data_IF_079808988371
#
_entry.id   IF_079808988371
#
_cell.length_a   1.000
_cell.length_b   1.000
_cell.length_c   1.000
_cell.angle_alpha   90.00
_cell.angle_beta   90.00
_cell.angle_gamma   90.00
#
_symmetry.space_group_name_H-M   'P 1'
#
loop_
_entity.id
_entity.type
_entity.pdbx_description
1 polymer ?
#
# COMPACT_ATOMS: atom_id res chain seq x y z
N UNK A 1 -24.80 -8.66 -64.42
CA UNK A 1 -23.44 -7.92 -65.12
C UNK A 1 -22.26 -8.28 -64.80
N UNK A 2 -21.48 -8.33 -65.84
CA UNK A 2 -19.92 -9.03 -65.29
C UNK A 2 -19.07 -8.07 -65.00
N UNK A 3 -18.64 -8.99 -64.31
CA UNK A 3 -17.32 -8.18 -63.27
C UNK A 3 -15.62 -8.02 -64.06
N UNK A 4 -15.81 -6.84 -65.04
CA UNK A 4 -14.74 -6.80 -65.87
C UNK A 4 -13.92 -6.51 -65.00
N UNK A 5 -12.44 -7.56 -65.06
CA UNK A 5 -10.81 -7.61 -64.68
C UNK A 5 -10.21 -6.82 -65.24
N UNK A 6 -9.67 -5.52 -64.25
CA UNK A 6 -9.06 -4.61 -64.44
C UNK A 6 -7.65 -5.05 -64.92
N UNK A 7 -6.91 -4.72 -65.90
CA UNK A 7 -5.60 -5.34 -66.05
C UNK A 7 -4.45 -4.01 -64.92
N UNK A 8 -3.63 -5.10 -64.51
CA UNK A 8 -2.88 -3.85 -63.88
C UNK A 8 -2.10 -3.16 -64.57
N UNK A 9 -2.14 -1.62 -64.48
CA UNK A 9 -0.94 -1.03 -65.15
C UNK A 9 0.51 -1.06 -64.99
N UNK A 10 0.83 -0.43 -66.45
CA UNK A 10 2.46 -0.74 -66.83
C UNK A 10 2.93 -0.19 -65.19
N UNK A 11 4.46 -0.59 -64.82
CA UNK A 11 5.08 -0.36 -63.71
C UNK A 11 6.03 0.38 -64.43
N UNK A 12 6.21 2.19 -63.64
CA UNK A 12 7.09 2.92 -64.34
C UNK A 12 8.06 2.70 -63.66
N UNK A 13 9.08 2.01 -64.46
CA UNK A 13 10.56 1.75 -64.87
C UNK A 13 10.96 3.08 -63.53
N UNK A 14 11.45 2.90 -62.76
CA UNK A 14 12.25 4.10 -61.87
C UNK A 14 13.55 4.33 -62.37
N UNK A 15 14.14 5.35 -62.86
CA UNK A 15 15.28 5.85 -63.62
C UNK A 15 16.51 5.34 -62.22
N UNK A 16 17.58 4.87 -63.14
CA UNK A 16 18.68 3.97 -62.47
C UNK A 16 19.37 5.62 -61.50
N UNK A 17 19.00 5.79 -60.54
CA UNK A 17 19.63 6.37 -59.47
C UNK A 17 18.67 6.82 -58.20
N UNK A 18 17.43 6.66 -58.14
CA UNK A 18 16.48 6.64 -56.87
C UNK A 18 16.62 5.66 -55.90
N UNK A 19 17.50 5.54 -54.74
CA UNK A 19 17.48 4.26 -53.84
C UNK A 19 15.91 4.66 -53.53
N UNK A 20 14.97 3.41 -53.45
CA UNK A 20 13.39 3.08 -52.66
C UNK A 20 13.47 3.11 -51.63
N UNK A 21 14.68 3.08 -50.38
CA UNK A 21 14.66 3.02 -49.00
C UNK A 21 14.71 4.49 -48.43
N UNK A 22 13.88 5.07 -48.71
CA UNK A 22 13.78 6.46 -47.87
C UNK A 22 13.07 5.78 -46.49
N UNK A 23 13.99 4.99 -45.63
CA UNK A 23 13.24 5.03 -44.59
C UNK A 23 13.13 6.19 -43.85
N UNK A 24 12.25 6.97 -43.30
CA UNK A 24 12.19 8.16 -42.66
C UNK A 24 12.67 8.09 -41.01
N UNK A 25 13.29 7.22 -40.29
CA UNK A 25 14.12 6.62 -39.43
C UNK A 25 14.85 6.72 -39.76
N UNK A 26 15.74 6.14 -40.94
CA UNK A 26 17.13 6.56 -41.30
C UNK A 26 17.99 7.90 -41.26
N UNK A 27 17.75 8.96 -40.38
CA UNK A 27 18.16 9.87 -40.34
C UNK A 27 19.44 9.67 -39.50
N UNK A 28 20.36 10.77 -39.90
CA UNK A 28 21.89 10.55 -39.31
C UNK A 28 21.58 11.21 -38.33
N UNK A 29 21.78 10.39 -36.86
CA UNK A 29 21.26 10.44 -35.23
C UNK A 29 20.48 9.60 -35.09
N UNK A 30 19.81 8.51 -35.64
CA UNK A 30 18.85 7.52 -35.15
C UNK A 30 19.45 6.33 -34.62
N UNK A 31 20.35 6.10 -34.54
CA UNK A 31 21.03 4.82 -33.59
C UNK A 31 21.69 5.63 -31.99
N UNK A 32 20.53 6.29 -31.43
CA UNK A 32 20.72 6.17 -29.69
C UNK A 32 20.59 5.14 -29.12
N UNK A 33 21.65 4.81 -28.38
CA UNK A 33 22.21 3.75 -27.42
C UNK A 33 20.57 3.37 -26.65
N UNK A 34 20.65 2.48 -26.28
CA UNK A 34 19.63 2.06 -25.08
C UNK A 34 19.57 3.07 -24.16
N UNK A 35 18.14 3.77 -23.79
CA UNK A 35 17.95 5.02 -22.67
C UNK A 35 18.60 4.30 -21.15
N UNK A 36 18.99 3.17 -21.03
CA UNK A 36 20.03 3.22 -19.66
C UNK A 36 21.71 3.92 -20.08
N UNK A 37 21.88 3.22 -20.69
CA UNK A 37 23.35 3.86 -21.32
C UNK A 37 23.26 4.81 -22.16
N UNK A 38 22.42 5.65 -22.38
CA UNK A 38 21.98 6.96 -22.80
C UNK A 38 22.53 8.06 -21.48
N UNK A 39 21.38 7.43 -20.29
CA UNK A 39 21.90 8.15 -19.27
C UNK A 39 22.74 8.10 -18.76
N UNK A 40 23.53 6.91 -18.49
CA UNK A 40 25.02 7.06 -18.30
C UNK A 40 26.09 7.58 -18.89
N UNK A 41 25.77 7.97 -20.53
CA UNK A 41 26.45 8.40 -21.61
C UNK A 41 26.23 10.33 -20.67
N UNK A 42 25.03 10.59 -20.76
CA UNK A 42 24.60 11.90 -20.41
C UNK A 42 25.24 12.36 -19.17
N UNK A 43 25.39 11.00 -17.78
CA UNK A 43 26.23 11.74 -16.80
C UNK A 43 27.29 11.97 -16.66
N UNK A 44 28.28 11.03 -17.73
CA UNK A 44 29.78 11.27 -17.74
C UNK A 44 29.93 12.55 -18.60
N UNK A 45 28.99 12.70 -19.36
CA UNK A 45 29.64 14.14 -20.10
C UNK A 45 29.31 15.26 -19.34
N UNK A 46 27.81 14.99 -18.04
CA UNK A 46 27.75 16.13 -17.62
C UNK A 46 29.06 16.56 -16.54
N UNK A 47 29.67 15.62 -16.01
CA UNK A 47 30.83 14.98 -15.09
C UNK A 47 31.97 15.56 -15.45
N UNK A 48 32.65 15.30 -17.06
CA UNK A 48 33.26 15.62 -17.58
C UNK A 48 33.51 17.60 -18.24
N UNK A 49 32.60 17.75 -18.44
CA UNK A 49 32.01 19.03 -18.41
C UNK A 49 32.16 20.23 -17.38
N UNK A 50 31.86 19.86 -16.30
CA UNK A 50 32.04 20.35 -14.99
C UNK A 50 33.47 20.73 -14.55
N UNK A 51 34.06 19.04 -14.61
CA UNK A 51 34.94 18.36 -13.88
C UNK A 51 36.05 17.66 -14.10
N UNK A 52 36.40 18.19 -15.66
CA UNK A 52 37.29 17.03 -16.51
C UNK A 52 38.24 16.27 -15.93
N UNK A 53 39.09 16.29 -15.05
CA UNK A 53 39.46 15.57 -14.39
C UNK A 53 38.70 14.56 -13.20
N UNK A 54 37.54 14.61 -12.67
CA UNK A 54 37.03 14.01 -11.50
C UNK A 54 37.05 12.65 -11.29
N UNK A 55 37.61 11.77 -11.95
CA UNK A 55 38.03 10.50 -12.19
C UNK A 55 39.52 10.13 -11.34
N UNK A 56 40.19 10.84 -11.64
CA UNK A 56 42.01 11.14 -11.43
C UNK A 56 41.68 11.51 -10.18
N UNK A 57 41.07 13.14 -9.67
CA UNK A 57 40.51 13.34 -8.80
C UNK A 57 40.12 12.74 -7.53
N UNK A 58 39.55 11.56 -7.75
CA UNK A 58 38.44 10.63 -6.94
C UNK A 58 39.54 9.36 -6.66
N UNK A 59 40.23 9.18 -7.42
CA UNK A 59 41.19 8.23 -7.33
C UNK A 59 42.38 9.07 -6.43
N UNK A 60 42.92 10.11 -6.24
CA UNK A 60 44.16 11.19 -5.65
C UNK A 60 43.47 11.01 -4.23
N UNK A 61 42.05 11.45 -4.02
CA UNK A 61 41.53 11.70 -2.73
C UNK A 61 41.26 10.13 -1.64
N UNK A 62 40.71 9.00 -2.45
CA UNK A 62 40.98 7.94 -2.15
C UNK A 62 42.45 7.45 -1.51
N UNK A 63 43.02 7.56 -2.51
CA UNK A 63 44.86 7.43 -2.39
C UNK A 63 45.29 8.14 -1.26
N UNK A 64 44.92 9.14 -1.01
CA UNK A 64 45.66 10.08 0.16
C UNK A 64 44.53 9.49 1.65
N UNK A 65 42.89 9.42 1.47
CA UNK A 65 42.75 8.90 2.83
C UNK A 65 43.45 7.38 3.11
N UNK A 66 44.00 6.60 2.10
CA UNK A 66 44.22 5.41 2.58
C UNK A 66 45.62 5.42 3.08
N UNK A 67 46.47 6.58 2.95
CA UNK A 67 47.82 6.52 3.43
C UNK A 67 47.64 7.91 4.57
N UNK A 68 46.42 8.36 5.13
CA UNK A 68 46.06 9.16 6.24
C UNK A 68 46.35 9.07 7.97
N UNK A 69 47.53 9.21 8.40
CA UNK A 69 47.63 8.63 9.85
C UNK A 69 47.28 9.72 10.65
N UNK A 70 46.51 9.25 11.63
CA UNK A 70 45.99 10.94 12.59
C UNK A 70 46.48 10.20 13.76
N UNK A 71 47.78 10.75 14.14
CA UNK A 71 48.71 10.68 15.26
C UNK A 71 49.01 12.03 16.37
N UNK A 72 48.46 13.57 15.40
CA UNK A 72 48.82 14.67 16.02
C UNK A 72 47.75 15.48 15.78
N UNK A 73 47.86 16.86 16.30
CA UNK A 73 46.44 17.99 16.14
C UNK A 73 46.85 17.95 14.75
N UNK A 74 48.21 18.65 14.47
CA UNK A 74 48.67 18.77 12.81
C UNK A 74 47.80 18.42 11.57
N UNK A 75 47.89 16.52 11.76
CA UNK A 75 47.10 15.78 11.38
C UNK A 75 46.17 15.23 11.00
N UNK A 76 45.46 15.82 12.16
CA UNK A 76 43.97 15.89 12.59
C UNK A 76 43.48 17.42 11.32
N UNK A 77 43.81 18.13 11.75
CA UNK A 77 43.90 19.21 10.84
C UNK A 77 43.81 19.34 9.17
N UNK A 78 44.68 17.81 8.81
CA UNK A 78 45.09 18.25 7.25
C UNK A 78 44.30 16.97 6.99
N UNK A 79 43.75 15.92 8.00
CA UNK A 79 42.83 14.68 7.44
C UNK A 79 41.00 15.64 7.63
N UNK A 80 40.87 16.86 8.66
CA UNK A 80 39.80 17.65 8.26
C UNK A 80 39.68 17.96 6.69
N UNK A 81 40.97 18.98 6.28
CA UNK A 81 40.94 19.45 5.49
C UNK A 81 40.31 18.54 3.79
N UNK A 82 41.22 16.97 3.74
CA UNK A 82 40.56 15.78 2.86
C UNK A 82 39.59 15.85 3.23
N UNK A 83 39.03 15.75 4.37
CA UNK A 83 37.34 15.05 4.62
C UNK A 83 36.43 15.92 3.94
N UNK A 84 36.74 17.55 3.79
CA UNK A 84 36.09 18.63 3.25
C UNK A 84 36.00 18.26 1.52
N UNK A 85 37.54 18.32 0.91
CA UNK A 85 37.66 17.81 -0.38
C UNK A 85 36.94 16.62 -0.64
N UNK A 86 36.57 15.87 -0.06
CA UNK A 86 35.95 14.43 -0.67
C UNK A 86 34.53 14.83 -0.04
N UNK A 87 34.02 16.05 0.73
CA UNK A 87 32.52 15.89 0.53
C UNK A 87 32.26 16.83 -0.37
N UNK A 88 33.47 17.42 -0.82
CA UNK A 88 32.49 18.82 -2.22
C UNK A 88 32.48 17.93 -3.26
N UNK A 89 34.09 16.94 -3.56
CA UNK A 89 33.31 15.90 -4.65
C UNK A 89 32.52 15.10 -4.76
N UNK A 90 31.91 14.47 -3.70
CA UNK A 90 30.80 14.18 -3.24
C UNK A 90 29.58 14.79 -3.58
N UNK A 91 29.67 16.29 -3.25
CA UNK A 91 28.04 17.17 -3.29
C UNK A 91 28.30 17.06 -5.44
N UNK A 92 29.34 17.45 -6.03
CA UNK A 92 29.67 17.72 -7.23
C UNK A 92 28.42 16.46 -7.90
N UNK A 93 29.47 15.22 -7.92
CA UNK A 93 29.06 13.98 -8.30
C UNK A 93 27.16 13.79 -7.96
N UNK A 94 26.71 13.85 -6.54
CA UNK A 94 24.82 14.36 -6.38
C UNK A 94 24.57 15.24 -6.87
N UNK A 95 25.03 16.53 -7.14
CA UNK A 95 24.50 17.59 -7.92
C UNK A 95 24.50 17.10 -9.49
N UNK A 96 25.53 16.73 -9.91
CA UNK A 96 25.39 16.20 -11.68
C UNK A 96 24.06 14.98 -11.86
N UNK A 97 24.04 14.29 -10.71
CA UNK A 97 23.38 13.43 -10.91
C UNK A 97 22.07 13.62 -10.61
N UNK A 98 21.70 14.28 -9.64
CA UNK A 98 20.28 15.03 -9.64
C UNK A 98 19.92 15.43 -11.16
N UNK A 99 20.87 16.48 -11.47
CA UNK A 99 20.67 16.98 -12.50
C UNK A 99 20.13 15.97 -13.83
N UNK A 100 21.26 15.49 -14.28
CA UNK A 100 20.65 14.15 -15.32
C UNK A 100 19.58 13.23 -15.28
N UNK A 101 19.03 13.30 -13.83
CA UNK A 101 18.10 12.09 -13.64
C UNK A 101 16.65 12.66 -13.67
N UNK A 102 17.02 14.33 -13.36
CA UNK A 102 15.22 15.17 -13.19
C UNK A 102 14.20 14.82 -14.52
N UNK A 103 15.15 15.18 -15.51
CA UNK A 103 13.73 15.03 -16.61
C UNK A 103 13.52 13.44 -16.51
N UNK A 104 13.92 12.62 -16.47
CA UNK A 104 13.31 11.03 -15.93
C UNK A 104 12.65 11.08 -15.14
N UNK A 105 12.83 11.93 -13.80
CA UNK A 105 12.01 11.79 -13.15
C UNK A 105 10.26 12.96 -13.20
N UNK A 106 10.80 13.69 -14.32
CA UNK A 106 9.56 14.64 -14.69
C UNK A 106 8.61 14.05 -15.35
N UNK A 107 9.24 13.11 -16.51
CA UNK A 107 8.39 12.41 -17.23
C UNK A 107 7.80 11.09 -16.89
N UNK A 108 8.50 10.11 -15.76
CA UNK A 108 7.72 9.18 -14.86
C UNK A 108 6.44 10.11 -14.13
N UNK A 109 6.58 11.46 -13.91
CA UNK A 109 5.84 12.31 -12.80
C UNK A 109 4.28 12.08 -13.75
N UNK A 110 4.75 12.75 -14.90
CA UNK A 110 3.85 13.30 -15.75
C UNK A 110 2.80 12.06 -16.33
N UNK A 111 3.60 10.82 -16.85
CA UNK A 111 2.64 9.35 -16.66
C UNK A 111 2.09 9.22 -15.24
N UNK A 112 2.49 9.12 -14.46
CA UNK A 112 1.97 8.82 -13.13
C UNK A 112 0.49 10.01 -13.18
N UNK A 113 0.99 10.81 -13.32
CA UNK A 113 -0.05 12.67 -13.14
C UNK A 113 -1.59 12.25 -14.20
N UNK A 114 -1.14 11.65 -15.61
CA UNK A 114 -1.98 11.18 -16.51
C UNK A 114 -2.86 9.87 -15.71
N UNK A 115 -1.94 8.87 -15.26
CA UNK A 115 -2.81 7.46 -15.23
C UNK A 115 -3.88 7.79 -13.83
N UNK A 116 -3.24 9.11 -12.58
CA UNK A 116 -4.37 9.46 -11.61
C UNK A 116 -5.52 10.18 -12.10
N UNK A 117 -5.13 11.21 -13.18
CA UNK A 117 -6.18 11.34 -13.58
C UNK A 117 -7.54 10.72 -14.32
N UNK A 118 -6.70 9.47 -14.99
CA UNK A 118 -7.74 8.31 -15.22
C UNK A 118 -8.24 7.69 -14.22
N UNK A 119 -7.52 7.62 -13.77
CA UNK A 119 -7.79 6.22 -12.35
C UNK A 119 -8.93 7.15 -11.00
N UNK A 120 -8.80 7.70 -10.96
CA UNK A 120 -9.47 8.50 -9.47
C UNK A 120 -11.12 8.72 -9.72
N UNK A 121 -11.21 9.08 -10.97
CA UNK A 121 -12.61 9.08 -11.03
C UNK A 121 -13.37 7.92 -11.31
N UNK A 122 -12.90 6.97 -11.92
CA UNK A 122 -12.72 5.21 -11.23
C UNK A 122 -12.61 4.79 -10.11
N UNK A 123 -11.78 5.00 -9.62
CA UNK A 123 -12.25 5.23 -8.06
C UNK A 123 -12.96 5.87 -7.18
N UNK A 124 -13.27 6.73 -7.23
CA UNK A 124 -14.20 7.75 -6.57
C UNK A 124 -15.94 6.78 -7.29
N UNK A 125 -15.76 6.01 -7.79
CA UNK A 125 -16.91 5.92 -8.23
C UNK A 125 -17.29 4.24 -7.79
N UNK A 126 -16.09 3.86 -7.83
CA UNK A 126 -16.04 2.45 -7.01
C UNK A 126 -16.21 2.38 -5.64
N UNK A 127 -15.65 3.86 -4.79
CA UNK A 127 -15.83 3.89 -3.61
C UNK A 127 -17.25 4.07 -3.38
N UNK A 128 -17.93 5.03 -3.97
CA UNK A 128 -19.63 5.20 -4.42
C UNK A 128 -20.43 4.07 -4.15
N UNK A 129 -20.20 3.00 -5.07
CA UNK A 129 -20.44 1.63 -5.46
C UNK A 129 -20.44 1.22 -4.23
N UNK A 130 -19.50 0.84 -3.54
CA UNK A 130 -18.59 -0.24 -2.37
C UNK A 130 -20.00 0.34 -1.02
N UNK A 131 -19.77 1.76 -0.87
CA UNK A 131 -20.29 2.42 -0.25
C UNK A 131 -22.15 1.46 -0.06
N UNK A 132 -22.45 1.95 -1.18
CA UNK A 132 -23.77 1.81 -1.58
C UNK A 132 -23.95 0.05 -1.16
N UNK A 133 -23.67 -0.77 -1.80
CA UNK A 133 -23.20 -2.21 -1.46
C UNK A 133 -23.23 -2.64 0.04
N UNK A 134 -22.49 -1.78 0.93
CA UNK A 134 -22.07 -1.98 2.25
C UNK A 134 -23.22 -1.29 3.05
N UNK A 135 -24.12 -0.32 3.00
CA UNK A 135 -25.04 0.57 3.46
C UNK A 135 -26.28 -1.21 2.93
N UNK A 136 -26.50 -1.47 1.68
CA UNK A 136 -27.40 -2.47 1.75
C UNK A 136 -26.78 -4.03 2.54
N UNK A 137 -25.92 -4.03 2.84
CA UNK A 137 -25.37 -5.49 2.80
C UNK A 137 -25.87 -5.33 4.22
N UNK A 138 -25.73 -4.11 4.93
CA UNK A 138 -26.14 -3.49 6.82
C UNK A 138 -27.46 -3.71 7.06
N UNK A 139 -28.12 -2.52 6.23
CA UNK A 139 -29.71 -2.92 6.02
C UNK A 139 -30.35 -4.64 6.17
N UNK A 140 -29.70 -5.14 5.34
CA UNK A 140 -30.27 -6.90 5.13
C UNK A 140 -29.58 -7.49 6.31
N UNK A 141 -28.86 -7.57 7.19
CA UNK A 141 -28.22 -7.85 7.95
C UNK A 141 -29.42 -7.13 9.33
N UNK A 142 -29.13 -6.15 9.11
CA UNK A 142 -30.76 -5.39 10.39
C UNK A 142 -32.02 -6.34 10.56
N UNK A 143 -32.50 -6.61 9.03
CA UNK A 143 -33.54 -7.29 8.72
C UNK A 143 -33.75 -8.09 8.93
N UNK A 144 -32.38 -9.11 9.11
CA UNK A 144 -32.48 -10.82 9.31
C UNK A 144 -32.36 -10.57 10.63
N UNK A 145 -31.05 -9.28 11.57
CA UNK A 145 -31.71 -9.81 12.97
C UNK A 145 -32.95 -9.24 13.63
N UNK A 146 -33.73 -8.60 13.33
CA UNK A 146 -35.17 -7.99 13.53
C UNK A 146 -36.03 -9.36 13.81
N UNK A 147 -35.86 -10.16 12.20
CA UNK A 147 -36.37 -11.72 11.88
C UNK A 147 -36.32 -12.61 13.01
N UNK A 148 -35.03 -12.81 13.21
CA UNK A 148 -34.47 -13.66 14.15
C UNK A 148 -34.96 -13.18 15.19
N UNK A 149 -35.12 -11.67 16.09
CA UNK A 149 -35.44 -11.70 17.42
C UNK A 149 -36.94 -11.87 17.68
N UNK A 150 -37.54 -11.42 16.41
CA UNK A 150 -39.20 -11.59 16.55
C UNK A 150 -39.73 -13.18 16.72
N UNK A 151 -38.86 -13.92 15.69
CA UNK A 151 -39.57 -15.52 15.84
C UNK A 151 -38.64 -16.07 17.56
N UNK A 152 -37.67 -15.26 18.17
CA UNK A 152 -37.25 -16.18 19.16
C UNK A 152 -38.27 -15.47 20.11
N UNK A 153 -38.73 -13.74 20.19
CA UNK A 153 -39.83 -13.92 20.83
C UNK A 153 -40.74 -14.93 20.68
N UNK A 154 -41.44 -14.81 19.54
CA UNK A 154 -42.89 -15.72 19.21
C UNK A 154 -42.51 -16.80 20.22
N UNK A 155 -41.24 -17.77 19.57
CA UNK A 155 -41.18 -18.85 20.53
C UNK A 155 -40.94 -19.09 21.88
N UNK A 156 -40.27 -17.63 22.38
CA UNK A 156 -40.35 -17.39 24.06
C UNK A 156 -41.87 -17.72 24.63
N UNK A 157 -42.50 -16.52 23.52
CA UNK A 157 -43.86 -16.26 24.27
C UNK A 157 -44.86 -17.76 24.30
N UNK A 158 -44.71 -18.66 22.90
CA UNK A 158 -45.24 -20.02 22.78
C UNK A 158 -45.00 -20.62 23.69
N UNK A 159 -43.40 -20.85 24.45
CA UNK A 159 -43.12 -21.71 25.42
C UNK A 159 -43.34 -21.32 26.67
N UNK A 160 -44.12 -19.90 27.12
CA UNK A 160 -44.47 -19.55 28.48
C UNK A 160 -45.60 -19.51 28.48
N UNK A 161 -46.50 -19.94 27.20
CA UNK A 161 -47.84 -19.89 27.27
C UNK A 161 -48.29 -21.11 27.29
N UNK A 162 -47.50 -22.49 27.05
CA UNK A 162 -47.08 -23.75 26.90
C UNK A 162 -46.77 -24.52 28.12
N UNK A 163 -45.84 -23.48 28.63
CA UNK A 163 -45.60 -23.50 29.91
C UNK A 163 -46.97 -23.44 31.47
N UNK A 164 -47.46 -22.21 31.02
CA UNK A 164 -48.59 -21.84 31.81
C UNK A 164 -49.63 -22.93 32.35
N UNK A 165 -50.48 -23.27 30.48
CA UNK A 165 -50.85 -24.73 30.05
C UNK A 165 -51.01 -25.56 30.95
N UNK A 166 -49.39 -26.11 30.90
CA UNK A 166 -48.95 -26.90 31.50
C UNK A 166 -48.91 -27.26 32.97
N UNK A 167 -48.92 -25.88 33.70
CA UNK A 167 -49.32 -25.51 35.16
C UNK A 167 -50.77 -25.86 35.25
N UNK A 168 -51.54 -24.85 34.54
CA UNK A 168 -52.97 -25.00 35.13
C UNK A 168 -53.23 -26.68 34.75
N UNK A 169 -53.08 -27.83 33.56
CA UNK A 169 -53.28 -28.72 33.86
C UNK A 169 -52.91 -29.81 34.90
N UNK A 170 -51.55 -29.47 35.52
CA UNK A 170 -51.05 -30.00 36.99
C UNK A 170 -51.99 -30.06 38.15
N UNK A 171 -52.64 -28.26 37.99
CA UNK A 171 -53.45 -27.82 38.95
C UNK A 171 -54.73 -28.55 38.89
N UNK A 172 -54.93 -28.67 37.59
CA UNK A 172 -56.71 -29.39 37.09
C UNK A 172 -56.60 -30.97 37.63
N UNK A 173 -55.53 -31.78 36.92
CA UNK A 173 -55.21 -32.49 37.25
C UNK A 173 -55.14 -33.14 39.17
N UNK A 174 -55.06 -32.25 39.55
CA UNK A 174 -55.19 -32.75 40.91
C UNK A 174 -56.46 -32.47 41.58
N UNK A 175 -57.34 -31.93 40.58
CA UNK A 175 -58.80 -32.00 40.82
C UNK A 175 -59.63 -32.82 40.35
N UNK A 176 -59.10 -33.56 39.42
CA UNK A 176 -59.63 -35.08 38.77
C UNK A 176 -60.47 -35.29 37.67
N UNK A 177 -60.32 -34.01 36.91
CA UNK A 177 -61.35 -34.70 35.52
C UNK A 177 -60.25 -35.18 34.24
N UNK A 178 -61.14 -36.55 34.22
CA UNK A 178 -60.17 -37.17 33.03
C UNK A 178 -60.19 -36.92 31.59
N UNK A 179 -61.05 -36.35 31.40
CA UNK A 179 -61.46 -35.87 29.36
C UNK A 179 -60.58 -34.87 29.01
N UNK A 180 -59.57 -34.27 29.74
CA UNK A 180 -58.58 -33.67 29.16
C UNK A 180 -57.27 -34.30 28.41
N UNK A 181 -57.04 -35.41 28.67
CA UNK A 181 -56.07 -35.92 29.07
C UNK A 181 -55.81 -36.95 27.44
N UNK A 182 -57.02 -36.60 26.31
CA UNK A 182 -57.02 -37.57 24.89
C UNK A 182 -56.36 -36.29 23.86
N UNK A 183 -56.65 -35.12 23.86
CA UNK A 183 -56.46 -34.42 22.53
C UNK A 183 -55.39 -33.50 22.29
N UNK A 184 -54.09 -34.33 23.30
CA UNK A 184 -52.53 -33.03 22.20
C UNK A 184 -51.74 -33.71 22.51
N UNK A 185 -51.69 -34.63 21.35
CA UNK A 185 -50.29 -35.78 21.18
C UNK A 185 -49.04 -34.36 20.62
N UNK A 186 -48.15 -34.69 21.33
CA UNK A 186 -46.61 -34.08 20.87
C UNK A 186 -46.64 -33.38 19.90
N UNK A 187 -46.66 -31.88 19.69
CA UNK A 187 -45.82 -30.70 18.68
C UNK A 187 -44.56 -30.89 19.21
N UNK A 188 -43.67 -31.56 18.04
CA UNK A 188 -42.33 -31.30 18.67
C UNK A 188 -41.45 -30.26 18.39
N UNK A 189 -40.65 -29.36 19.02
CA UNK A 189 -40.38 -28.16 19.44
C UNK A 189 -39.36 -27.72 18.08
N UNK A 190 -39.83 -26.79 17.33
CA UNK A 190 -39.04 -26.39 15.85
C UNK A 190 -37.21 -26.20 16.61
N UNK A 191 -36.23 -26.96 16.22
CA UNK A 191 -34.74 -26.89 16.14
C UNK A 191 -34.44 -25.46 15.28
N UNK A 192 -34.09 -24.31 15.75
CA UNK A 192 -33.39 -23.40 14.51
C UNK A 192 -32.06 -23.79 13.71
N UNK A 193 -32.04 -24.28 12.92
CA UNK A 193 -30.87 -23.67 12.21
C UNK A 193 -30.54 -22.56 11.56
N UNK A 194 -29.23 -22.03 12.12
CA UNK A 194 -28.60 -21.09 11.85
C UNK A 194 -28.29 -21.29 10.27
N UNK A 195 -28.80 -20.88 9.56
CA UNK A 195 -28.57 -20.79 7.76
C UNK A 195 -27.20 -19.93 7.34
N UNK A 196 -26.02 -19.90 7.60
CA UNK A 196 -25.45 -18.93 6.93
C UNK A 196 -25.90 -18.49 5.62
N UNK A 197 -25.75 -17.03 5.48
CA UNK A 197 -26.49 -16.32 4.63
C UNK A 197 -25.47 -16.69 3.04
N UNK A 198 -26.51 -17.26 2.19
CA UNK A 198 -25.78 -17.29 0.31
C UNK A 198 -25.68 -16.32 0.11
N UNK A 199 -23.99 -15.81 -0.83
CA UNK A 199 -23.80 -14.98 -1.29
C UNK A 199 -24.55 -14.95 -2.47
N UNK A 200 -24.67 -12.91 -2.30
CA UNK A 200 -25.92 -12.35 -3.37
C UNK A 200 -24.95 -12.84 -4.89
N UNK A 201 -25.81 -12.94 -6.41
CA UNK A 201 -24.82 -13.27 -7.20
C UNK A 201 -25.46 -12.16 -8.45
N UNK A 202 -24.75 -11.76 -9.15
CA UNK A 202 -25.36 -11.12 -10.47
C UNK A 202 -25.32 -11.61 -11.54
N UNK A 203 -26.88 -11.97 -12.04
CA UNK A 203 -27.42 -12.87 -13.09
C UNK A 203 -26.32 -12.56 -14.33
N UNK A 204 -25.87 -11.41 -14.56
CA UNK A 204 -25.28 -11.41 -16.23
C UNK A 204 -24.17 -11.45 -15.91
N UNK A 205 -23.15 -11.23 -14.95
CA UNK A 205 -21.84 -11.07 -15.01
C UNK A 205 -21.23 -12.42 -14.37
N UNK A 206 -22.06 -13.10 -13.55
CA UNK A 206 -21.47 -14.24 -12.52
C UNK A 206 -20.90 -13.56 -10.82
N UNK A 207 -20.76 -12.25 -10.82
CA UNK A 207 -19.94 -11.39 -9.73
C UNK A 207 -21.15 -11.58 -8.62
N UNK A 208 -20.46 -12.04 -7.83
CA UNK A 208 -21.38 -12.57 -6.64
C UNK A 208 -20.59 -11.47 -4.89
N UNK A 209 -21.54 -10.83 -4.23
CA UNK A 209 -21.31 -10.10 -3.19
C UNK A 209 -21.39 -10.63 -1.76
N UNK A 210 -20.54 -10.76 -0.89
CA UNK A 210 -20.30 -11.18 0.32
C UNK A 210 -20.34 -10.22 1.06
N UNK A 211 -21.17 -10.24 2.42
CA UNK A 211 -20.62 -9.09 3.55
C UNK A 211 -19.35 -10.19 4.45
N UNK A 212 -18.32 -9.18 4.71
CA UNK A 212 -17.18 -9.99 5.85
C UNK A 212 -17.71 -9.15 6.88
N UNK A 213 -17.62 -9.52 8.57
CA UNK A 213 -17.50 -9.30 9.46
C UNK A 213 -16.02 -8.53 9.63
N UNK A 214 -15.87 -7.32 9.63
CA UNK A 214 -14.20 -6.98 9.82
C UNK A 214 -14.42 -6.37 11.47
N UNK A 215 -13.10 -6.76 12.01
CA UNK A 215 -12.66 -6.29 13.46
C UNK A 215 -12.01 -5.05 13.38
N UNK A 216 -12.95 -3.71 13.32
CA UNK A 216 -12.35 -2.54 13.55
C UNK A 216 -11.67 -2.00 15.03
N UNK A 217 -10.73 -1.42 15.18
CA UNK A 217 -9.99 -0.92 16.63
C UNK A 217 -10.09 0.61 16.86
N UNK A 218 -10.88 0.93 17.78
CA UNK A 218 -10.19 2.22 18.22
C UNK A 218 -9.40 2.65 19.55
N UNK A 219 -8.46 3.31 19.27
CA UNK A 219 -7.91 3.56 20.58
C UNK A 219 -8.75 4.68 21.15
N UNK A 220 -9.36 4.13 22.68
CA UNK A 220 -9.84 5.83 23.44
C UNK A 220 -8.78 5.87 24.33
N UNK A 221 -7.53 5.35 24.67
CA UNK A 221 -6.67 5.58 25.96
C UNK A 221 -5.20 5.19 25.51
N UNK A 222 -4.49 6.35 25.01
CA UNK A 222 -3.02 5.67 24.68
C UNK A 222 -2.16 5.13 25.74
N UNK A 223 -2.29 5.74 27.10
CA UNK A 223 -1.60 5.19 28.02
C UNK A 223 -1.55 4.06 28.38
N UNK A 224 -2.93 3.65 28.46
CA UNK A 224 -3.19 1.75 28.53
C UNK A 224 -3.20 1.46 27.60
N UNK A 225 -3.43 1.55 26.37
CA UNK A 225 -3.05 0.53 25.23
C UNK A 225 -1.81 0.78 24.85
N UNK A 226 -0.61 1.94 25.47
CA UNK A 226 0.54 1.64 24.80
C UNK A 226 1.44 0.29 25.55
N UNK A 227 0.88 0.62 26.99
CA UNK A 227 1.50 -0.39 27.79
C UNK A 227 1.22 -2.13 26.94
N UNK A 228 -0.27 -2.27 26.97
CA UNK A 228 -0.72 -3.34 25.95
C UNK A 228 0.15 -3.98 24.54
N UNK A 229 0.84 -3.31 24.07
CA UNK A 229 1.57 -3.22 23.00
C UNK A 229 2.91 -2.62 23.43
N UNK A 230 3.04 -3.16 24.46
CA UNK A 230 4.87 -2.60 24.80
C UNK A 230 5.18 -4.08 23.90
N UNK A 231 5.21 -5.01 23.83
CA UNK A 231 5.92 -6.28 23.65
C UNK A 231 5.74 -6.07 21.97
N UNK A 232 5.10 -5.34 21.39
CA UNK A 232 5.85 -5.02 20.00
C UNK A 232 6.86 -4.81 19.47
N UNK A 233 7.41 -5.08 18.50
CA UNK A 233 9.04 -4.64 18.10
C UNK A 233 9.03 -3.21 17.75
N UNK A 234 8.20 -3.07 16.92
CA UNK A 234 7.92 -1.79 16.46
C UNK A 234 7.13 -0.77 17.70
N UNK A 235 7.01 -0.99 18.55
CA UNK A 235 6.49 -0.07 19.51
C UNK A 235 7.91 0.14 20.07
N UNK A 236 8.63 -1.24 20.62
CA UNK A 236 10.22 -0.79 20.95
C UNK A 236 11.03 0.17 20.12
N UNK A 237 11.16 -0.15 19.00
CA UNK A 237 11.91 0.46 17.73
C UNK A 237 11.33 2.01 17.88
N UNK A 238 10.09 2.30 18.42
CA UNK A 238 9.32 3.40 18.26
C UNK A 238 9.79 4.62 19.58
N UNK A 239 10.01 3.82 20.21
CA UNK A 239 10.74 4.34 21.82
C UNK A 239 12.14 4.50 21.75
N UNK A 240 12.49 3.42 21.06
CA UNK A 240 13.92 3.89 21.09
C UNK A 240 14.30 5.17 20.47
N UNK A 241 13.80 5.35 19.23
CA UNK A 241 14.02 6.19 18.04
C UNK A 241 13.22 7.86 18.94
N UNK A 242 12.33 7.91 19.87
CA UNK A 242 11.65 8.73 20.91
C UNK A 242 12.95 9.14 21.59
N UNK A 243 13.45 7.98 22.75
CA UNK A 243 14.55 8.35 23.60
C UNK A 243 15.58 9.22 22.67
N UNK A 244 15.90 8.69 21.74
CA UNK A 244 17.57 9.04 20.78
C UNK A 244 17.02 10.47 20.25
N UNK A 245 15.91 11.09 19.93
CA UNK A 245 15.62 12.19 19.81
C UNK A 245 15.58 12.94 20.89
N UNK A 246 14.88 12.73 22.10
CA UNK A 246 15.02 13.83 23.13
C UNK A 246 16.60 13.84 23.82
N UNK A 247 17.27 12.70 23.60
CA UNK A 247 19.13 13.05 24.11
C UNK A 247 19.89 13.82 23.06
N UNK A 248 19.27 13.55 21.51
CA UNK A 248 19.56 14.76 21.00
C UNK A 248 19.11 15.96 20.91
N UNK A 249 18.00 16.27 21.77
CA UNK A 249 17.39 18.12 21.99
C UNK A 249 18.02 18.02 23.24
N UNK A 250 19.14 17.58 23.98
CA UNK A 250 19.15 17.61 24.93
C UNK A 250 19.07 17.35 26.56
N UNK A 251 18.05 16.16 26.61
CA UNK A 251 17.57 15.62 27.58
C UNK A 251 19.11 14.75 28.13
N UNK A 252 19.20 14.99 29.41
CA UNK A 252 20.31 14.49 30.11
C UNK A 252 20.45 12.99 30.61
N UNK A 253 19.26 13.52 31.66
CA UNK A 253 18.78 12.00 32.17
C UNK A 253 17.52 12.16 32.25
N UNK A 254 17.10 10.75 32.04
CA UNK A 254 15.75 9.92 31.66
C UNK A 254 15.33 8.56 32.40
N UNK A 255 14.58 7.99 33.40
CA UNK A 255 14.46 7.46 33.95
C UNK A 255 14.76 5.88 33.39
N UNK A 256 14.94 4.67 33.24
CA UNK A 256 14.94 3.61 32.66
C UNK A 256 16.14 3.84 31.51
N UNK A 257 16.86 4.47 30.97
CA UNK A 257 17.69 5.17 30.13
C UNK A 257 18.98 5.43 30.42
N UNK A 258 19.91 4.85 30.48
CA UNK A 258 21.63 5.12 30.70
C UNK A 258 22.59 6.20 29.39
N UNK A 259 22.33 7.12 29.96
CA UNK A 259 22.79 8.38 28.60
C UNK A 259 24.23 8.37 29.30
N UNK A 260 25.18 7.88 28.11
CA UNK A 260 26.72 8.67 27.93
C UNK A 260 27.21 9.23 26.62
N UNK A 261 28.46 10.08 27.33
CA UNK A 261 29.14 10.70 25.78
C UNK A 261 29.79 9.64 25.17
N UNK A 262 30.04 9.98 24.38
CA UNK A 262 31.08 9.44 23.51
C UNK A 262 32.02 10.23 22.19
N UNK A 263 33.18 10.37 22.49
CA UNK A 263 33.54 11.50 21.40
C UNK A 263 33.50 10.59 20.26
N UNK A 264 33.09 11.82 19.46
CA UNK A 264 33.47 11.45 17.89
C UNK A 264 33.99 12.19 16.93
N UNK A 265 34.73 11.95 16.21
CA UNK A 265 35.04 12.85 15.42
C UNK A 265 34.39 13.29 14.35
N UNK A 266 34.25 14.88 14.12
CA UNK A 266 33.30 15.48 13.50
C UNK A 266 33.79 16.85 12.56
N UNK A 267 34.29 16.36 11.46
CA UNK A 267 35.23 17.63 10.48
C UNK A 267 33.72 18.52 10.05
N UNK A 268 33.64 19.71 10.18
CA UNK A 268 32.59 20.41 9.34
C UNK A 268 33.22 20.93 7.96
#
# INVERSE_FOLDING_TARGET
MPITKTAPKPQDSALPGENPDHNPRAKIGGNNPPPEEQIAIDFREAMLEKHPSYEQRIEDLKSASDRAVVDSAEAAGKAADLVRSIRAMMGAINDSHRETKQPFLNATRAVDGLKRQLVSPLDEALSTINRKQTEFLRQEEARREKLRKEEEARARAEALKAEEAERARREAEGQGDMEAMEAVEAAPAPAFVKKEPEPIRSADTGASVSGRKVWESQITDYEVAAIQVLDDDKVREAVEKAVARRVKAGVRSMEGVRIYQSLQAVSR
#
